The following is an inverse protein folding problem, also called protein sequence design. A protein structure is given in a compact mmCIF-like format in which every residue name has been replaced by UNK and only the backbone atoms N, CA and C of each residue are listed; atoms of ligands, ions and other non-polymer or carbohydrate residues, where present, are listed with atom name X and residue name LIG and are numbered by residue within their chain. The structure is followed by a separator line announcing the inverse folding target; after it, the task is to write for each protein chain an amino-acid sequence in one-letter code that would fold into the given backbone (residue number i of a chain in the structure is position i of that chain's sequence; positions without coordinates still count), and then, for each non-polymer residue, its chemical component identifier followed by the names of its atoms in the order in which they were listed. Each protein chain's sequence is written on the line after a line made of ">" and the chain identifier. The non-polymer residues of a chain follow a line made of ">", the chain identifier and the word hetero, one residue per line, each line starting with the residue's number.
data_IF_808943975882
#
_entry.id   IF_808943975882
#
_cell.length_a   1.000
_cell.length_b   1.000
_cell.length_c   1.000
_cell.angle_alpha   90.00
_cell.angle_beta   90.00
_cell.angle_gamma   90.00
#
_symmetry.space_group_name_H-M   'P 1'
#
loop_
_entity.id
_entity.type
_entity.pdbx_description
1 polymer ?
#
# COMPACT_ATOMS: atom_id res chain seq x y z
N UNK A 1 -2.76 12.79 10.67
CA UNK A 1 -3.99 13.31 10.17
C UNK A 1 -3.80 12.71 8.75
N UNK A 2 -4.54 11.71 8.18
CA UNK A 2 -4.91 11.66 7.03
C UNK A 2 -5.30 12.10 5.75
N UNK A 3 -4.90 12.47 4.65
CA UNK A 3 -5.84 13.44 3.40
C UNK A 3 -6.95 12.42 3.17
N UNK A 4 -8.06 12.71 2.50
CA UNK A 4 -9.61 12.09 2.52
C UNK A 4 -9.90 13.03 1.22
N UNK A 5 -10.30 12.76 0.09
CA UNK A 5 -11.09 13.78 -0.64
C UNK A 5 -12.63 12.60 -0.68
N UNK A 6 -13.62 13.09 -0.81
CA UNK A 6 -14.81 12.93 -1.21
C UNK A 6 -14.85 13.55 -2.54
N UNK A 7 -15.72 13.11 -3.05
CA UNK A 7 -16.06 13.30 -4.67
C UNK A 7 -17.87 12.47 -5.13
N UNK A 8 -18.30 13.76 -5.10
CA UNK A 8 -19.87 13.56 -5.21
C UNK A 8 -20.63 14.31 -5.85
N UNK A 9 -21.69 14.04 -6.97
CA UNK A 9 -21.97 15.59 -7.61
C UNK A 9 -23.03 16.06 -6.24
N UNK A 10 -23.87 15.41 -5.55
CA UNK A 10 -24.63 16.15 -4.56
C UNK A 10 -24.25 16.72 -3.39
N UNK A 11 -24.30 18.03 -3.46
CA UNK A 11 -23.31 18.93 -2.23
C UNK A 11 -24.37 18.63 -0.66
N UNK A 12 -25.75 17.66 -0.53
CA UNK A 12 -25.71 17.14 0.76
C UNK A 12 -25.39 16.08 0.98
N UNK A 13 -24.90 15.27 0.13
CA UNK A 13 -24.31 14.07 0.10
C UNK A 13 -22.92 13.91 0.66
N UNK A 14 -21.88 15.11 0.43
CA UNK A 14 -20.99 15.83 0.45
C UNK A 14 -21.00 16.37 2.20
N UNK A 15 -21.72 16.99 1.92
CA UNK A 15 -21.90 17.50 3.68
C UNK A 15 -22.31 16.67 5.01
N UNK A 16 -22.91 15.52 4.73
CA UNK A 16 -23.44 14.73 5.64
C UNK A 16 -22.00 13.42 5.18
N UNK A 17 -21.44 13.52 4.42
CA UNK A 17 -20.10 12.52 5.05
C UNK A 17 -19.18 13.33 5.51
N UNK A 18 -18.87 14.93 5.68
CA UNK A 18 -18.15 15.86 6.48
C UNK A 18 -18.90 15.44 8.01
N UNK A 19 -19.64 15.37 8.18
CA UNK A 19 -20.29 15.00 9.67
C UNK A 19 -20.25 13.65 10.06
N UNK A 20 -20.25 12.86 9.32
CA UNK A 20 -19.85 11.64 10.17
C UNK A 20 -18.25 11.73 10.20
N UNK A 21 -17.33 12.37 8.93
CA UNK A 21 -15.85 12.43 9.43
C UNK A 21 -15.65 13.17 10.25
N UNK A 22 -16.15 14.14 10.90
CA UNK A 22 -16.05 15.16 12.19
C UNK A 22 -16.32 14.39 13.42
N UNK A 23 -17.23 13.56 13.41
CA UNK A 23 -17.99 12.83 14.33
C UNK A 23 -16.93 11.43 14.62
N UNK A 24 -15.75 10.55 13.08
CA UNK A 24 -15.27 9.80 13.14
C UNK A 24 -14.25 10.28 14.00
N UNK A 25 -13.38 11.67 13.86
CA UNK A 25 -12.44 11.89 14.14
C UNK A 25 -12.38 12.38 16.02
N UNK A 26 -13.63 12.89 16.28
CA UNK A 26 -13.84 12.92 17.85
C UNK A 26 -13.77 12.13 18.61
N UNK A 27 -13.56 10.83 18.11
CA UNK A 27 -13.46 10.00 19.06
C UNK A 27 -12.25 8.74 18.70
N UNK A 28 -11.87 9.27 17.15
CA UNK A 28 -10.55 8.61 16.84
C UNK A 28 -9.48 9.00 17.49
N UNK A 29 -8.12 7.95 17.71
CA UNK A 29 -7.04 8.44 18.26
C UNK A 29 -6.26 9.42 17.12
N UNK A 30 -5.59 10.32 17.77
CA UNK A 30 -4.87 11.11 16.65
C UNK A 30 -4.33 10.85 15.64
N UNK A 31 -3.61 9.59 15.56
CA UNK A 31 -2.89 8.88 14.32
C UNK A 31 -4.05 8.40 13.30
N UNK A 32 -5.45 8.38 13.48
CA UNK A 32 -6.25 7.84 12.69
C UNK A 32 -7.31 8.96 12.30
N UNK A 33 -6.88 10.03 12.84
CA UNK A 33 -7.96 10.89 12.09
C UNK A 33 -7.81 11.53 10.65
N UNK A 34 -8.87 11.82 9.85
CA UNK A 34 -9.02 12.19 8.77
C UNK A 34 -9.20 13.98 8.19
N UNK A 35 -8.31 14.59 7.65
CA UNK A 35 -8.40 15.78 6.51
C UNK A 35 -9.46 15.84 5.37
N UNK A 36 -11.09 16.17 5.75
CA UNK A 36 -11.48 15.63 4.27
C UNK A 36 -11.49 16.88 2.78
N UNK A 37 -11.25 16.77 1.95
CA UNK A 37 -10.92 18.11 0.83
C UNK A 37 -12.41 17.13 -0.12
N UNK A 38 -13.25 18.19 -0.45
CA UNK A 38 -14.38 17.75 -1.03
C UNK A 38 -14.41 18.14 -2.28
N UNK A 39 -14.97 17.49 -3.66
CA UNK A 39 -14.96 18.06 -4.70
C UNK A 39 -16.59 17.12 -5.22
N UNK A 40 -17.44 18.29 -6.21
CA UNK A 40 -18.60 18.30 -6.87
C UNK A 40 -18.43 18.14 -8.69
N UNK A 41 -16.97 17.66 -8.64
CA UNK A 41 -16.90 17.39 -10.23
C UNK A 41 -15.78 16.50 -10.13
N UNK A 42 -15.90 15.24 -10.60
CA UNK A 42 -14.81 13.96 -10.91
C UNK A 42 -13.93 14.51 -11.32
N UNK A 43 -14.07 15.34 -12.70
CA UNK A 43 -12.86 15.88 -13.60
C UNK A 43 -11.95 16.79 -12.63
N UNK A 44 -12.43 17.93 -12.05
CA UNK A 44 -11.74 18.47 -11.08
C UNK A 44 -10.87 17.71 -10.07
N UNK A 45 -11.13 16.53 -9.53
CA UNK A 45 -10.50 15.77 -8.25
C UNK A 45 -9.01 14.84 -9.45
N UNK A 46 -9.84 14.05 -10.82
CA UNK A 46 -8.49 13.53 -11.27
C UNK A 46 -7.45 15.05 -12.03
N UNK A 47 -8.04 16.14 -12.12
CA UNK A 47 -7.08 16.72 -12.68
C UNK A 47 -6.00 17.19 -11.47
N UNK A 48 -6.69 17.64 -10.20
CA UNK A 48 -5.63 17.22 -8.63
C UNK A 48 -4.71 16.49 -8.89
N UNK A 49 -5.35 15.28 -8.82
CA UNK A 49 -4.04 14.03 -8.64
C UNK A 49 -3.12 14.18 -9.56
N UNK A 50 -3.68 14.64 -11.26
CA UNK A 50 -3.05 14.72 -12.38
C UNK A 50 -2.06 15.50 -11.98
N UNK A 51 -2.10 16.31 -11.41
CA UNK A 51 -1.20 17.33 -10.86
C UNK A 51 -0.22 17.23 -9.68
N UNK A 52 -0.14 15.77 -9.07
CA UNK A 52 0.80 15.44 -8.12
C UNK A 52 -0.29 15.53 -6.58
N UNK A 53 -1.10 16.30 -6.82
CA UNK A 53 -1.87 15.76 -5.44
C UNK A 53 -2.49 14.38 -4.65
N UNK A 54 -1.78 14.27 -3.28
CA UNK A 54 -1.89 12.95 -3.10
C UNK A 54 -3.03 12.88 -1.71
N UNK A 55 -3.96 11.88 -1.93
CA UNK A 55 -4.21 11.41 -0.62
C UNK A 55 -4.57 10.04 -0.32
N UNK A 56 -4.54 10.16 0.97
CA UNK A 56 -4.03 9.05 1.64
C UNK A 56 -5.82 7.76 1.68
N UNK A 57 -6.95 8.25 2.04
CA UNK A 57 -7.99 7.43 1.68
C UNK A 57 -9.02 8.47 0.17
N UNK A 58 -10.08 7.88 0.05
CA UNK A 58 -11.13 8.66 -1.17
C UNK A 58 -12.55 7.80 -0.38
N UNK A 59 -14.00 8.89 -0.46
CA UNK A 59 -14.65 8.17 -1.05
C UNK A 59 -15.41 9.07 -1.92
N UNK A 60 -16.35 8.11 -2.77
CA UNK A 60 -16.59 8.13 -3.92
C UNK A 60 -17.54 7.82 -4.46
N UNK A 61 -18.50 8.91 -5.21
CA UNK A 61 -19.95 8.60 -5.61
C UNK A 61 -19.32 7.49 -6.49
N UNK A 62 -20.64 6.37 -7.14
CA UNK A 62 -20.37 5.57 -8.06
C UNK A 62 -20.73 6.29 -9.17
N UNK A 63 -22.40 6.95 -9.20
CA UNK A 63 -23.02 7.57 -9.59
C UNK A 63 -22.95 9.12 -10.07
N UNK A 64 -21.56 9.31 -10.89
CA UNK A 64 -21.38 10.87 -11.16
C UNK A 64 -21.41 10.90 -12.84
N UNK A 65 -22.30 12.40 -13.21
CA UNK A 65 -22.31 12.81 -14.53
C UNK A 65 -20.76 12.96 -15.07
N UNK A 66 -20.53 12.82 -16.34
CA UNK A 66 -19.16 13.01 -17.50
C UNK A 66 -18.25 11.82 -16.59
N UNK A 67 -17.67 11.12 -15.76
CA UNK A 67 -16.91 10.11 -15.09
C UNK A 67 -17.53 9.61 -13.93
N UNK A 68 -17.47 8.48 -14.14
CA UNK A 68 -18.17 7.57 -12.92
C UNK A 68 -17.26 7.19 -11.99
N UNK A 69 -17.54 6.64 -10.92
CA UNK A 69 -16.82 6.01 -9.92
C UNK A 69 -15.79 5.21 -10.01
N UNK A 70 -16.10 4.78 -11.07
CA UNK A 70 -15.37 2.95 -11.12
C UNK A 70 -14.23 3.67 -11.80
N UNK A 71 -14.12 4.62 -13.10
CA UNK A 71 -13.51 4.91 -14.09
C UNK A 71 -12.59 5.92 -13.43
N UNK A 72 -12.91 7.00 -12.40
CA UNK A 72 -12.05 7.76 -11.21
C UNK A 72 -11.35 7.01 -10.66
N UNK A 73 -11.63 5.76 -9.77
CA UNK A 73 -11.28 4.97 -9.35
C UNK A 73 -9.70 4.30 -10.10
N UNK A 74 -10.20 3.96 -11.26
CA UNK A 74 -9.10 3.27 -11.90
C UNK A 74 -7.97 4.38 -12.40
N UNK A 75 -8.24 5.44 -12.63
CA UNK A 75 -7.12 6.56 -12.37
C UNK A 75 -6.51 6.99 -11.04
N UNK A 76 -7.39 6.87 -10.15
CA UNK A 76 -6.98 7.06 -8.80
C UNK A 76 -5.50 6.00 -8.85
N UNK A 77 -5.70 4.59 -9.06
CA UNK A 77 -4.90 3.44 -9.09
C UNK A 77 -3.81 3.86 -9.73
N UNK A 78 -3.65 4.62 -10.96
CA UNK A 78 -2.40 4.83 -11.62
C UNK A 78 -1.10 5.86 -10.12
N UNK A 79 -1.68 6.37 -10.20
CA UNK A 79 -0.75 7.49 -8.72
C UNK A 79 -0.80 6.94 -7.77
N UNK A 80 -1.77 6.74 -7.20
CA UNK A 80 -1.69 6.35 -5.62
C UNK A 80 -2.88 4.62 -5.52
N UNK A 81 -1.67 3.63 -5.81
CA UNK A 81 -1.98 1.87 -6.30
C UNK A 81 -2.27 1.60 -4.66
N UNK A 82 -2.21 2.16 -3.83
CA UNK A 82 -2.79 1.51 -2.06
C UNK A 82 -3.54 2.68 -1.63
N UNK A 83 -4.18 3.80 -2.27
CA UNK A 83 -5.17 4.62 -1.20
C UNK A 83 -6.11 3.56 -0.98
N UNK A 84 -7.52 3.96 0.30
CA UNK A 84 -8.45 2.91 0.39
C UNK A 84 -9.31 3.86 -0.26
N UNK A 85 -9.82 3.39 -1.12
CA UNK A 85 -11.15 3.94 -1.86
C UNK A 85 -12.59 3.09 -1.02
N UNK A 86 -13.44 4.02 -0.50
CA UNK A 86 -14.52 3.63 -0.30
C UNK A 86 -15.54 4.09 -1.42
N UNK A 87 -16.54 3.69 -1.69
CA UNK A 87 -17.77 3.48 -2.46
C UNK A 87 -19.35 3.99 -1.53
N UNK A 88 -19.66 5.56 -2.19
CA UNK A 88 -20.75 5.90 -1.38
C UNK A 88 -21.97 6.24 -2.20
N UNK A 89 -22.45 4.69 -2.46
CA UNK A 89 -23.54 4.81 -3.47
C UNK A 89 -25.36 4.70 -2.93
N UNK A 90 -26.54 5.62 -3.62
CA UNK A 90 -27.44 5.47 -3.48
C UNK A 90 -28.31 3.57 -3.72
N UNK A 91 -27.34 2.68 -4.58
CA UNK A 91 -27.79 1.69 -5.08
C UNK A 91 -26.94 0.44 -4.91
N UNK A 92 -27.25 -0.73 -4.24
CA UNK A 92 -26.70 -2.01 -3.52
C UNK A 92 -26.89 -2.71 -4.93
N UNK A 93 -26.72 -2.72 -5.97
CA UNK A 93 -26.43 -3.45 -6.93
C UNK A 93 -24.93 -4.57 -6.69
N UNK A 94 -25.16 -5.61 -7.29
CA UNK A 94 -24.47 -6.39 -6.62
C UNK A 94 -23.12 -6.27 -8.32
N UNK A 95 -23.70 -5.90 -9.43
CA UNK A 95 -22.82 -5.19 -10.59
C UNK A 95 -21.80 -4.66 -9.93
N UNK A 96 -21.97 -3.55 -9.09
CA UNK A 96 -20.62 -2.72 -8.74
C UNK A 96 -19.77 -3.58 -7.84
N UNK A 97 -20.33 -4.88 -7.27
CA UNK A 97 -19.15 -5.34 -6.03
C UNK A 97 -17.46 -6.10 -6.97
N UNK A 98 -18.65 -6.64 -8.54
CA UNK A 98 -17.51 -6.93 -9.42
C UNK A 98 -16.82 -5.78 -10.08
N UNK A 99 -17.24 -4.63 -10.49
CA UNK A 99 -16.41 -3.38 -10.61
C UNK A 99 -15.24 -2.84 -9.65
N UNK A 100 -15.59 -3.21 -8.33
CA UNK A 100 -15.04 -2.59 -6.85
C UNK A 100 -14.00 -3.85 -7.27
N UNK A 101 -13.81 -4.73 -7.15
CA UNK A 101 -12.87 -5.67 -6.67
C UNK A 101 -11.50 -5.65 -8.07
N UNK A 102 -12.23 -5.23 -9.32
CA UNK A 102 -10.97 -4.82 -9.91
C UNK A 102 -10.27 -3.50 -9.87
N UNK A 103 -10.95 -2.61 -8.99
CA UNK A 103 -9.82 -1.08 -8.46
C UNK A 103 -9.71 -1.46 -6.99
N UNK A 104 -9.84 -3.23 -6.34
CA UNK A 104 -9.70 -2.80 -5.00
C UNK A 104 -10.31 -1.82 -4.00
N UNK A 105 -11.53 -1.88 -4.22
CA UNK A 105 -12.41 -1.09 -3.31
C UNK A 105 -11.78 -1.92 -2.22
N UNK A 106 -12.19 -0.90 -0.72
CA UNK A 106 -11.86 -1.58 0.38
C UNK A 106 -13.27 -1.69 0.65
N UNK A 107 -14.46 -0.74 0.85
CA UNK A 107 -15.79 -1.01 1.47
C UNK A 107 -16.53 0.24 0.28
N UNK A 108 -17.82 -0.57 0.22
CA UNK A 108 -19.24 0.08 -0.13
C UNK A 108 -19.83 0.29 0.84
N UNK A 109 -20.17 1.94 0.88
CA UNK A 109 -21.57 2.32 1.34
C UNK A 109 -22.68 2.82 1.46
N UNK A 110 -23.28 1.93 1.46
CA UNK A 110 -24.80 2.47 1.36
C UNK A 110 -25.53 4.46 1.44
N UNK A 111 -25.79 5.20 0.86
CA UNK A 111 -26.34 6.50 1.18
C UNK A 111 -27.01 6.57 2.51
N UNK A 112 -28.01 5.34 1.86
CA UNK A 112 -29.31 4.80 3.08
C UNK A 112 -28.79 4.81 3.76
N UNK A 113 -27.35 3.72 4.46
CA UNK A 113 -27.06 3.69 6.13
C UNK A 113 -25.63 4.32 6.18
N UNK A 114 -25.57 5.46 5.75
CA UNK A 114 -24.57 6.21 5.74
C UNK A 114 -23.82 6.49 7.00
N UNK A 115 -24.45 7.10 7.77
CA UNK A 115 -24.16 7.61 9.37
C UNK A 115 -23.79 6.51 10.35
N UNK A 116 -24.27 5.16 9.68
CA UNK A 116 -23.67 3.94 10.47
C UNK A 116 -22.41 3.14 9.63
N UNK A 117 -22.87 2.81 8.45
CA UNK A 117 -21.96 2.24 8.02
C UNK A 117 -20.39 2.55 7.55
N UNK A 118 -20.72 4.51 7.24
CA UNK A 118 -19.38 5.06 7.21
C UNK A 118 -18.18 5.10 7.90
N UNK A 119 -18.79 5.17 8.94
CA UNK A 119 -17.89 5.24 10.39
C UNK A 119 -17.07 3.53 10.73
N UNK A 120 -17.53 2.49 10.44
CA UNK A 120 -17.06 1.15 10.08
C UNK A 120 -15.60 1.43 9.09
N UNK A 121 -16.43 1.92 8.07
CA UNK A 121 -15.90 1.97 6.56
C UNK A 121 -13.91 2.76 7.11
N UNK A 122 -14.24 4.28 7.49
CA UNK A 122 -13.69 5.07 8.09
C UNK A 122 -13.18 4.60 9.14
N UNK A 123 -12.86 3.28 9.82
CA UNK A 123 -12.11 2.73 11.01
C UNK A 123 -11.34 1.75 10.03
N UNK A 124 -12.21 1.24 9.25
CA UNK A 124 -10.60 0.21 8.30
C UNK A 124 -10.19 0.80 7.57
N UNK A 125 -10.40 2.16 6.84
CA UNK A 125 -9.59 3.00 5.66
C UNK A 125 -8.59 3.38 6.49
N UNK A 126 -8.32 4.25 7.57
CA UNK A 126 -7.39 4.13 8.89
C UNK A 126 -6.42 3.41 8.83
N UNK A 127 -7.14 2.26 9.07
CA UNK A 127 -5.95 1.10 9.44
C UNK A 127 -5.17 0.53 8.26
N UNK A 128 -5.89 0.48 7.19
CA UNK A 128 -5.33 0.78 5.93
C UNK A 128 -4.13 1.55 5.75
N UNK A 129 -4.38 2.34 5.90
CA UNK A 129 -3.97 3.88 5.68
C UNK A 129 -2.37 3.79 6.71
N UNK A 130 -2.84 3.41 7.79
CA UNK A 130 -1.63 3.13 8.72
C UNK A 130 -0.37 1.83 8.36
N UNK A 131 -1.49 0.77 8.44
CA UNK A 131 -0.85 -0.90 7.97
C UNK A 131 -0.62 -0.44 6.21
N UNK A 132 -0.43 0.02 5.38
CA UNK A 132 -0.86 -0.12 4.08
C UNK A 132 -0.08 -1.74 3.64
N UNK A 133 -0.79 -2.79 2.67
CA UNK A 133 -0.88 -3.73 2.90
C UNK A 133 0.45 -4.14 1.92
N UNK A 134 0.79 -2.96 1.04
CA UNK A 134 1.97 -2.89 0.23
C UNK A 134 2.96 -1.79 0.34
N UNK A 135 3.85 -1.96 1.39
CA UNK A 135 5.13 -1.01 1.45
C UNK A 135 5.84 -1.42 0.17
N UNK A 136 6.92 0.11 0.38
CA UNK A 136 7.59 0.64 -1.08
C UNK A 136 8.95 1.04 -0.19
N UNK A 137 10.01 0.63 -0.86
CA UNK A 137 11.20 1.22 -1.24
C UNK A 137 11.84 2.14 -2.11
N UNK A 138 11.63 3.11 -1.51
CA UNK A 138 11.31 4.37 -2.13
C UNK A 138 12.98 5.39 -1.91
N UNK A 139 13.94 5.29 -2.88
CA UNK A 139 15.19 6.14 -3.27
C UNK A 139 15.09 7.19 -4.41
N UNK A 140 15.81 8.09 -3.72
CA UNK A 140 16.60 8.64 -5.41
C UNK A 140 17.75 8.26 -5.93
N UNK A 141 17.60 8.15 -6.92
CA UNK A 141 18.63 7.85 -7.57
C UNK A 141 19.01 8.91 -8.76
N UNK A 142 20.43 9.60 -8.42
CA UNK A 142 20.75 10.97 -9.30
C UNK A 142 19.28 12.21 -9.22
N UNK A 143 18.17 12.61 -10.30
CA UNK A 143 17.01 13.10 -10.36
C UNK A 143 15.75 12.04 -10.33
N UNK A 144 15.66 11.08 -10.16
CA UNK A 144 14.80 10.22 -10.33
C UNK A 144 13.98 9.80 -8.89
N UNK A 145 13.25 9.66 -8.78
CA UNK A 145 12.62 8.76 -7.83
C UNK A 145 11.99 7.41 -8.23
N UNK A 146 12.96 6.36 -7.60
CA UNK A 146 12.69 5.09 -7.80
C UNK A 146 11.72 4.41 -6.67
N UNK A 147 10.49 3.83 -7.09
CA UNK A 147 9.77 3.08 -5.63
C UNK A 147 9.59 1.95 -6.35
N UNK A 148 9.86 0.68 -5.53
CA UNK A 148 9.99 -0.81 -5.80
C UNK A 148 8.79 -1.22 -4.58
N UNK A 149 7.84 -1.76 -4.71
CA UNK A 149 7.37 -2.52 -3.50
C UNK A 149 7.75 -4.08 -2.71
N UNK A 150 7.53 -3.76 -1.64
CA UNK A 150 8.04 -4.66 -1.28
C UNK A 150 8.27 -5.86 -1.46
N UNK A 151 7.03 -6.61 -2.04
CA UNK A 151 6.56 -7.67 -2.67
C UNK A 151 7.13 -8.00 -3.48
N UNK A 152 7.79 -7.09 -4.48
CA UNK A 152 8.09 -7.40 -5.87
C UNK A 152 9.80 -7.69 -5.19
N UNK A 153 10.44 -7.37 -4.61
CA UNK A 153 11.60 -7.55 -4.04
C UNK A 153 12.24 -8.77 -3.39
N UNK A 154 12.73 -9.51 -4.55
CA UNK A 154 13.17 -10.87 -4.27
C UNK A 154 14.42 -11.12 -2.94
N UNK A 155 15.81 -10.15 -3.53
CA UNK A 155 16.57 -9.91 -2.39
C UNK A 155 17.72 -8.89 -3.10
N UNK A 156 18.51 -8.39 -2.36
CA UNK A 156 19.44 -7.16 -2.60
C UNK A 156 20.53 -7.66 -1.86
N UNK A 157 21.68 -7.37 -2.91
CA UNK A 157 23.09 -7.77 -2.69
C UNK A 157 24.14 -6.60 -3.19
N UNK A 158 25.18 -6.41 -2.59
CA UNK A 158 26.28 -5.73 -3.10
C UNK A 158 27.37 -6.31 -3.79
N UNK A 159 27.16 -6.13 -5.00
CA UNK A 159 28.48 -6.39 -5.90
C UNK A 159 29.37 -5.38 -6.19
N UNK A 160 30.65 -5.47 -5.55
CA UNK A 160 31.74 -4.48 -5.43
C UNK A 160 31.50 -3.21 -5.05
N UNK A 161 30.72 -2.12 -5.61
CA UNK A 161 30.50 -0.81 -4.65
C UNK A 161 29.12 -0.39 -4.60
N UNK A 162 28.46 -1.23 -5.20
CA UNK A 162 27.10 -0.88 -5.74
C UNK A 162 26.71 -2.01 -5.33
N UNK A 163 24.96 -1.83 -4.71
CA UNK A 163 23.99 -2.70 -4.34
C UNK A 163 23.12 -2.70 -5.62
N UNK A 164 22.17 -3.95 -6.05
CA UNK A 164 21.89 -4.57 -6.44
C UNK A 164 20.42 -5.11 -5.80
N UNK A 165 19.02 -4.45 -6.78
CA UNK A 165 17.86 -5.25 -6.23
C UNK A 165 17.57 -5.96 -7.11
N UNK A 166 16.84 -6.94 -7.07
CA UNK A 166 16.45 -7.86 -7.58
C UNK A 166 14.97 -8.38 -7.63
N UNK A 167 14.17 -8.00 -8.36
CA UNK A 167 12.45 -7.96 -8.19
C UNK A 167 12.26 -8.97 -9.40
N UNK A 168 11.00 -9.68 -9.06
CA UNK A 168 10.25 -10.05 -9.82
C UNK A 168 9.83 -10.21 -11.38
N UNK A 169 10.06 -8.70 -11.52
CA UNK A 169 9.99 -8.15 -12.91
C UNK A 169 10.82 -8.62 -14.01
N UNK A 170 12.45 -9.41 -12.96
CA UNK A 170 13.71 -9.32 -13.59
C UNK A 170 14.16 -8.13 -13.38
N UNK A 171 13.57 -7.17 -13.11
CA UNK A 171 14.44 -5.71 -13.29
C UNK A 171 15.31 -5.49 -12.22
N UNK A 172 16.37 -4.78 -12.50
CA UNK A 172 17.47 -5.00 -11.52
C UNK A 172 18.86 -3.55 -10.97
N UNK A 173 17.38 -2.71 -10.11
CA UNK A 173 17.87 -1.23 -10.02
C UNK A 173 19.35 -1.12 -9.39
N UNK A 174 20.21 -0.37 -9.76
CA UNK A 174 21.41 -0.14 -8.75
C UNK A 174 21.63 0.91 -8.45
N UNK A 175 21.88 0.54 -6.91
CA UNK A 175 22.01 2.04 -6.30
C UNK A 175 23.26 2.29 -5.28
N UNK A 176 23.58 3.27 -4.68
CA UNK A 176 24.63 3.68 -4.51
C UNK A 176 24.46 3.77 -2.97
N UNK A 177 24.32 3.11 -2.30
CA UNK A 177 23.46 2.62 -0.44
C UNK A 177 24.29 1.13 0.10
N UNK A 178 24.98 1.39 1.17
CA UNK A 178 25.07 0.26 1.62
C UNK A 178 24.03 -0.43 2.07
N UNK A 179 24.42 -1.46 2.04
CA UNK A 179 22.99 -2.81 2.96
C UNK A 179 22.81 -2.73 4.37
N UNK A 180 23.73 -1.70 4.82
CA UNK A 180 22.81 -0.80 6.74
C UNK A 180 22.14 0.04 5.79
N UNK A 181 22.26 0.84 5.14
CA UNK A 181 21.47 1.82 4.85
C UNK A 181 20.48 1.74 4.15
N UNK A 182 20.09 0.24 3.55
CA UNK A 182 19.15 -0.03 2.99
C UNK A 182 18.08 -0.97 3.70
N UNK A 183 18.88 -1.62 4.61
CA UNK A 183 18.04 -2.40 5.78
C UNK A 183 17.59 -1.47 7.00
N UNK A 184 17.86 -0.23 7.00
CA UNK A 184 17.34 0.86 7.77
C UNK A 184 16.58 1.54 7.04
N UNK A 185 16.23 1.76 5.79
CA UNK A 185 15.10 2.39 5.43
C UNK A 185 14.35 1.27 4.95
N UNK A 186 14.42 -0.09 4.41
CA UNK A 186 13.39 -1.09 5.00
C UNK A 186 12.78 -1.21 6.25
N UNK A 187 12.97 -1.27 6.88
CA UNK A 187 12.38 -1.13 8.55
C UNK A 187 11.06 -2.03 7.80
N UNK A 188 11.43 -3.22 8.03
CA UNK A 188 10.16 -4.50 7.84
C UNK A 188 11.02 -5.81 8.03
N UNK A 189 10.49 -6.76 8.81
CA UNK A 189 10.81 -7.45 9.39
C UNK A 189 10.35 -8.95 8.06
N UNK A 190 10.42 -8.87 6.99
CA UNK A 190 10.04 -9.87 5.76
C UNK A 190 11.54 -9.35 5.28
N UNK A 191 12.42 -9.11 5.61
CA UNK A 191 13.84 -8.60 5.08
C UNK A 191 14.81 -8.94 6.11
N UNK A 192 16.06 -10.00 5.91
CA UNK A 192 16.65 -10.60 6.45
C UNK A 192 18.22 -10.75 5.79
N UNK A 193 19.15 -10.48 6.56
CA UNK A 193 20.28 -10.60 5.67
C UNK A 193 21.08 -11.69 6.18
N UNK A 194 21.65 -12.56 4.57
CA UNK A 194 21.72 -14.33 4.77
C UNK A 194 23.12 -13.97 4.93
N UNK A 195 23.84 -12.98 4.64
CA UNK A 195 25.66 -12.88 5.09
C UNK A 195 25.63 -11.52 5.08
N UNK A 196 27.24 -10.78 4.65
CA UNK A 196 27.20 -9.61 5.01
C UNK A 196 26.71 -8.44 3.89
N UNK A 197 26.35 -9.10 2.79
CA UNK A 197 26.48 -8.92 1.14
C UNK A 197 25.34 -9.03 0.89
N UNK A 198 24.23 -9.66 1.31
CA UNK A 198 22.43 -9.91 1.12
C UNK A 198 21.35 -9.85 1.89
N UNK A 199 20.55 -9.18 1.58
CA UNK A 199 19.11 -9.16 2.09
C UNK A 199 18.36 -10.01 1.59
N UNK A 200 17.83 -10.91 1.79
CA UNK A 200 16.62 -11.50 1.25
C UNK A 200 15.43 -11.16 1.85
N UNK A 201 14.54 -10.70 1.10
CA UNK A 201 12.68 -10.87 1.30
C UNK A 201 12.44 -12.46 1.43
N UNK A 202 12.42 -12.70 3.11
CA UNK A 202 11.82 -13.93 3.20
C UNK A 202 10.71 -14.26 2.78
N UNK A 203 9.46 -13.65 2.58
CA UNK A 203 8.68 -14.17 1.51
C UNK A 203 8.98 -15.19 0.78
N UNK A 204 9.80 -14.85 -0.02
CA UNK A 204 10.25 -15.75 -1.20
C UNK A 204 11.61 -16.77 -0.88
N UNK A 205 11.21 -16.77 0.13
CA UNK A 205 12.40 -17.95 0.70
C UNK A 205 11.22 -19.40 0.86
N UNK A 206 11.28 -20.29 0.33
CA UNK A 206 10.75 -21.81 0.29
C UNK A 206 11.72 -22.71 1.39
N UNK A 207 12.59 -22.62 1.31
CA UNK A 207 13.41 -23.40 2.27
C UNK A 207 14.75 -23.22 2.68
N UNK A 208 14.93 -23.43 3.87
CA UNK A 208 16.63 -23.16 4.21
C UNK A 208 17.42 -24.96 4.08
N UNK A 209 18.39 -24.80 3.75
CA UNK A 209 18.68 -26.56 3.03
C UNK A 209 20.24 -26.01 3.78
N UNK A 210 21.25 -26.89 4.29
CA UNK A 210 21.97 -26.97 5.15
C UNK A 210 23.24 -25.41 5.03
N UNK A 211 23.48 -24.75 4.73
CA UNK A 211 23.80 -23.42 4.01
C UNK A 211 23.40 -22.52 3.21
N UNK A 212 22.19 -22.71 2.73
CA UNK A 212 21.13 -22.05 2.05
C UNK A 212 19.93 -21.65 1.86
N UNK A 213 19.46 -20.55 1.49
CA UNK A 213 17.70 -20.21 0.89
C UNK A 213 18.38 -20.57 -0.30
N UNK A 214 16.50 -21.52 -0.52
CA UNK A 214 15.84 -21.99 -1.64
C UNK A 214 14.54 -21.20 -2.06
N UNK A 215 14.80 -20.15 -2.96
CA UNK A 215 14.39 -19.27 -3.78
C UNK A 215 12.85 -19.48 -4.68
N UNK A 216 11.56 -19.05 -4.55
CA UNK A 216 10.68 -19.13 -5.61
C UNK A 216 10.81 -19.58 -6.94
N UNK A 217 11.96 -18.46 -6.98
CA UNK A 217 12.07 -18.33 -8.66
C UNK A 217 13.78 -19.34 -9.27
N UNK A 218 13.97 -20.56 -8.05
CA UNK A 218 14.61 -21.40 -8.00
C UNK A 218 16.02 -20.75 -8.23
N UNK A 219 16.00 -19.87 -7.45
CA UNK A 219 17.92 -18.97 -7.38
C UNK A 219 18.24 -19.69 -5.61
N UNK A 220 18.83 -20.09 -5.65
CA UNK A 220 19.74 -19.95 -3.97
C UNK A 220 20.92 -19.09 -3.74
N UNK A 221 20.73 -18.76 -2.36
CA UNK A 221 21.37 -17.47 -1.78
C UNK A 221 22.36 -18.49 -0.30
N UNK A 222 23.33 -18.18 -0.43
CA UNK A 222 24.45 -18.78 0.44
C UNK A 222 23.95 -17.93 1.71
N UNK A 223 24.07 -18.52 2.93
CA UNK A 223 24.03 -17.97 4.49
C UNK A 223 25.27 -18.41 4.69
N UNK A 224 25.49 -17.54 5.50
CA UNK A 224 27.18 -17.31 5.95
C UNK A 224 26.67 -18.09 7.85
N UNK A 225 27.85 -18.67 7.85
CA UNK A 225 27.80 -19.79 9.49
C UNK A 225 27.76 -19.21 10.53
N UNK A 226 28.21 -17.91 10.69
CA UNK A 226 27.76 -16.92 12.24
C UNK A 226 26.26 -16.46 12.17
N UNK A 227 25.69 -16.52 10.69
CA UNK A 227 24.12 -15.50 10.83
C UNK A 227 23.10 -16.85 10.51
N UNK A 228 23.21 -17.80 10.45
CA UNK A 228 22.44 -18.91 10.27
C UNK A 228 21.39 -19.25 11.16
N UNK A 229 22.22 -19.36 13.04
CA UNK A 229 20.92 -19.47 13.77
C UNK A 229 19.90 -18.31 13.83
N UNK A 230 20.68 -16.96 13.52
CA UNK A 230 19.37 -15.69 13.21
C UNK A 230 18.27 -16.20 12.22
N UNK A 231 19.31 -16.29 10.93
CA UNK A 231 18.50 -16.45 9.42
C UNK A 231 17.27 -17.43 9.98
N UNK A 232 17.29 -18.44 10.45
CA UNK A 232 16.01 -19.45 10.89
C UNK A 232 15.18 -18.73 12.16
N UNK A 233 16.01 -17.93 13.19
CA UNK A 233 14.99 -17.84 14.05
C UNK A 233 13.55 -16.39 13.36
N UNK A 234 14.54 -15.63 12.34
CA UNK A 234 13.76 -14.89 11.57
C UNK A 234 12.78 -15.27 10.75
N UNK A 235 13.38 -16.01 9.79
CA UNK A 235 12.30 -16.92 9.05
C UNK A 235 11.01 -17.88 9.75
N UNK A 236 11.43 -18.22 10.51
CA UNK A 236 10.29 -18.90 11.55
C UNK A 236 9.45 -18.17 12.24
N UNK A 237 9.70 -16.57 12.81
CA UNK A 237 9.24 -15.72 13.52
C UNK A 237 8.14 -15.62 12.34
N UNK A 238 8.47 -14.86 11.05
CA UNK A 238 7.87 -14.49 9.84
C UNK A 238 6.85 -14.95 9.61
N UNK A 239 7.42 -16.39 9.11
CA UNK A 239 6.33 -17.60 8.82
C UNK A 239 5.42 -18.11 10.05
N UNK A 240 5.53 -17.58 11.14
CA UNK A 240 4.46 -18.54 12.12
C UNK A 240 4.77 -19.57 12.75
N UNK A 241 6.03 -20.42 12.29
CA UNK A 241 6.54 -21.54 12.79
C UNK A 241 6.38 -21.61 14.13
N UNK A 242 5.80 -23.09 15.33
CA UNK A 242 6.26 -22.60 16.34
C UNK A 242 7.67 -23.14 17.02
N UNK A 243 8.29 -22.42 18.12
CA UNK A 243 9.98 -22.78 18.37
C UNK A 243 9.88 -24.51 18.73
#
# INVERSE_FOLDING_TARGET
>A
MMKLAICDDDIKTISRAEEVIAAYNRVSVLDSQFSPSSFTCPTTLRDEITDGQIFDAFILDIEMEMLDGFSLAREIRKYMPTAAIIFLSSHTEYNYTQEGYKVRALRYVSKLTMETSLMEALETAAKACQFPDIKYFTISHYNDILRIPYDEIIYIHRVSRTTEIVTENNDRPVIRMTLKEVMDKLDDHRFVYTDRSCIVNGNFVVSVQKSALCLRNGETLPVSRKMMSQVKTDLLSLWGGLK
#
